data_IF_400190372420
#
_entry.id   IF_400190372420
#
_cell.length_a   1.000
_cell.length_b   1.000
_cell.length_c   1.000
_cell.angle_alpha   90.00
_cell.angle_beta   90.00
_cell.angle_gamma   90.00
#
_symmetry.space_group_name_H-M   'P 1'
#
loop_
_entity.id
_entity.type
_entity.pdbx_description
1 polymer ?
#
# COMPACT_ATOMS: atom_id res chain seq x y z
N UNK A 1 15.87 -23.93 21.94
CA UNK A 1 14.35 -23.83 21.53
C UNK A 1 14.37 -22.90 19.85
N UNK A 2 14.91 -23.93 18.29
CA UNK A 2 14.96 -23.33 17.84
C UNK A 2 14.34 -22.42 16.85
N UNK A 3 12.56 -23.10 17.11
CA UNK A 3 11.27 -22.33 16.77
C UNK A 3 11.58 -20.96 17.47
N UNK A 4 12.19 -20.77 18.77
CA UNK A 4 11.83 -19.58 19.39
C UNK A 4 12.75 -18.03 18.58
N UNK A 5 14.04 -18.70 18.79
CA UNK A 5 14.89 -17.76 18.07
C UNK A 5 14.51 -17.63 16.68
N UNK A 6 14.16 -17.95 15.67
CA UNK A 6 13.83 -18.20 14.04
C UNK A 6 12.18 -17.03 14.09
N UNK A 7 11.72 -17.46 15.20
CA UNK A 7 10.79 -16.04 15.33
C UNK A 7 11.15 -14.63 15.80
N UNK A 8 12.17 -14.87 16.77
CA UNK A 8 12.67 -13.31 16.59
C UNK A 8 13.06 -12.87 15.85
N UNK A 9 14.86 -13.33 15.18
CA UNK A 9 15.68 -13.24 14.42
C UNK A 9 15.00 -12.69 12.69
N UNK A 10 13.76 -13.57 12.27
CA UNK A 10 13.28 -13.15 11.30
C UNK A 10 12.03 -12.53 11.62
N UNK A 11 11.38 -11.80 12.55
CA UNK A 11 10.92 -10.54 12.55
C UNK A 11 9.15 -10.49 11.77
N UNK A 12 8.24 -11.45 12.32
CA UNK A 12 6.84 -11.51 12.26
C UNK A 12 6.46 -11.99 10.25
N UNK A 13 7.99 -11.85 10.00
CA UNK A 13 7.14 -12.58 8.35
C UNK A 13 7.17 -13.89 8.28
N UNK A 14 6.63 -14.73 8.70
CA UNK A 14 5.50 -15.69 8.08
C UNK A 14 4.71 -14.70 7.15
N UNK A 15 5.80 -14.91 5.95
CA UNK A 15 5.03 -14.43 4.87
C UNK A 15 3.45 -15.53 4.58
N UNK A 16 2.21 -14.96 4.87
CA UNK A 16 1.75 -15.56 4.49
C UNK A 16 1.46 -16.30 2.61
N UNK A 17 1.70 -17.11 2.15
CA UNK A 17 2.17 -17.73 1.29
C UNK A 17 0.44 -17.59 0.80
N UNK A 18 -0.36 -16.21 -0.38
CA UNK A 18 -1.37 -16.33 -0.69
C UNK A 18 -1.23 -18.11 -0.88
N UNK A 19 -2.11 -18.46 -0.09
CA UNK A 19 -2.85 -19.76 -0.41
C UNK A 19 -3.59 -19.64 -2.29
N UNK A 20 -2.79 -21.21 -2.88
CA UNK A 20 -3.05 -21.59 -4.02
C UNK A 20 -4.96 -21.55 -4.75
N UNK A 21 -5.20 -20.97 -5.92
CA UNK A 21 -6.37 -21.00 -5.85
C UNK A 21 -7.27 -22.72 -5.81
N UNK A 22 -8.43 -22.92 -5.55
CA UNK A 22 -8.41 -24.60 -4.97
C UNK A 22 -9.64 -24.34 -5.60
N UNK A 23 -9.91 -25.39 -6.43
CA UNK A 23 -11.30 -25.91 -7.19
C UNK A 23 -12.42 -25.70 -6.13
N UNK A 24 -12.17 -26.48 -4.98
CA UNK A 24 -13.22 -26.65 -4.27
C UNK A 24 -13.69 -25.16 -3.70
N UNK A 25 -13.00 -24.00 -3.29
CA UNK A 25 -13.44 -23.19 -2.54
C UNK A 25 -13.73 -22.07 -3.73
N UNK A 26 -13.22 -22.61 -5.05
CA UNK A 26 -13.77 -21.75 -6.16
C UNK A 26 -15.04 -22.44 -6.36
N UNK A 27 -15.58 -23.07 -6.48
CA UNK A 27 -16.95 -23.92 -6.17
C UNK A 27 -17.91 -23.56 -5.11
N UNK A 28 -17.54 -23.79 -4.13
CA UNK A 28 -18.58 -23.23 -2.90
C UNK A 28 -18.61 -21.57 -2.92
N UNK A 29 -17.56 -21.16 -3.10
CA UNK A 29 -18.04 -19.74 -3.58
C UNK A 29 -19.30 -19.37 -4.67
N UNK A 30 -18.69 -20.27 -5.84
CA UNK A 30 -19.86 -19.61 -6.59
C UNK A 30 -21.01 -20.06 -6.10
N UNK A 31 -21.38 -21.08 -5.84
CA UNK A 31 -22.79 -21.57 -5.29
C UNK A 31 -23.38 -20.62 -4.57
N UNK A 32 -22.18 -20.06 -3.08
CA UNK A 32 -22.82 -18.87 -2.19
C UNK A 32 -22.95 -18.03 -2.92
N UNK A 33 -22.79 -17.57 -4.43
CA UNK A 33 -23.00 -16.19 -4.70
C UNK A 33 -24.35 -16.62 -5.77
N UNK A 34 -23.86 -17.79 -6.36
CA UNK A 34 -25.74 -17.73 -6.70
C UNK A 34 -27.01 -18.07 -5.89
N UNK A 35 -27.07 -18.89 -4.76
CA UNK A 35 -27.90 -19.00 -3.85
C UNK A 35 -27.97 -17.30 -2.76
N UNK A 36 -26.88 -16.31 -3.01
CA UNK A 36 -26.99 -14.80 -2.01
C UNK A 36 -27.84 -13.84 -3.65
N UNK A 37 -27.75 -14.25 -4.78
CA UNK A 37 -27.93 -13.64 -5.98
C UNK A 37 -29.78 -13.12 -5.89
N UNK A 38 -30.65 -14.64 -5.49
CA UNK A 38 -32.00 -14.37 -5.06
C UNK A 38 -32.43 -13.60 -3.42
N UNK A 39 -31.60 -13.30 -2.76
CA UNK A 39 -31.88 -12.80 -1.52
C UNK A 39 -31.44 -11.32 -1.24
N UNK A 40 -32.60 -10.37 -0.66
CA UNK A 40 -32.67 -8.82 0.02
C UNK A 40 -31.34 -8.50 0.71
N UNK A 41 -30.91 -8.00 0.94
CA UNK A 41 -29.54 -7.29 1.35
C UNK A 41 -30.33 -7.45 3.02
N UNK A 42 -28.89 -8.10 3.44
CA UNK A 42 -29.31 -8.09 4.74
C UNK A 42 -29.87 -9.94 5.25
N UNK A 43 -30.59 -10.72 4.05
CA UNK A 43 -30.67 -11.84 4.75
C UNK A 43 -29.48 -12.70 4.27
N UNK A 44 -28.55 -12.71 3.16
CA UNK A 44 -27.17 -13.35 2.87
C UNK A 44 -26.87 -14.22 3.60
N UNK A 45 -26.71 -15.50 3.22
CA UNK A 45 -26.03 -16.44 3.73
C UNK A 45 -24.28 -15.94 4.06
N UNK A 46 -23.95 -16.49 5.62
CA UNK A 46 -22.54 -16.24 5.59
C UNK A 46 -21.86 -17.77 5.14
N UNK A 47 -20.76 -17.72 5.06
CA UNK A 47 -20.12 -19.05 4.54
C UNK A 47 -20.39 -19.75 5.21
N UNK A 48 -19.88 -20.08 6.88
CA UNK A 48 -20.57 -20.89 8.12
C UNK A 48 -21.66 -21.48 7.79
N UNK A 49 -22.88 -20.71 7.45
CA UNK A 49 -24.12 -21.29 7.55
C UNK A 49 -25.04 -21.46 6.39
N UNK A 50 -24.18 -21.40 5.43
CA UNK A 50 -23.95 -22.09 4.05
C UNK A 50 -23.87 -23.47 4.26
N UNK A 51 -22.53 -23.75 4.23
CA UNK A 51 -21.71 -24.85 4.84
C UNK A 51 -22.74 -25.76 5.26
N UNK A 52 -22.96 -25.40 6.54
CA UNK A 52 -23.75 -26.00 7.56
C UNK A 52 -25.45 -26.20 6.94
N UNK A 53 -25.58 -25.81 6.04
CA UNK A 53 -27.16 -26.19 5.72
C UNK A 53 -27.16 -26.97 4.11
N UNK A 54 -26.57 -26.80 3.64
CA UNK A 54 -25.95 -27.27 2.25
C UNK A 54 -24.46 -28.30 1.63
N UNK A 55 -24.10 -28.81 2.88
CA UNK A 55 -23.54 -29.54 2.74
C UNK A 55 -23.16 -30.44 1.94
N UNK A 56 -24.41 -31.57 2.11
CA UNK A 56 -24.33 -32.47 1.15
C UNK A 56 -24.74 -32.40 -0.20
N UNK A 57 -25.50 -31.34 -0.33
CA UNK A 57 -25.84 -31.26 -1.81
C UNK A 57 -24.25 -30.39 -2.80
N UNK A 58 -23.44 -29.57 -1.82
CA UNK A 58 -22.74 -28.97 -2.08
C UNK A 58 -21.57 -30.13 -2.96
N UNK A 59 -21.34 -31.05 -1.72
CA UNK A 59 -20.31 -32.24 -1.28
C UNK A 59 -21.16 -33.27 -2.94
N UNK A 60 -21.79 -33.37 -3.16
CA UNK A 60 -22.50 -33.90 -4.19
C UNK A 60 -22.08 -33.64 -5.34
N UNK A 61 -22.86 -32.18 -5.53
CA UNK A 61 -22.15 -31.40 -6.92
C UNK A 61 -20.85 -31.25 -7.36
N UNK A 62 -20.24 -31.07 -6.03
CA UNK A 62 -18.50 -30.83 -6.62
C UNK A 62 -18.43 -32.52 -7.37
N UNK A 63 -18.24 -33.55 -6.55
CA UNK A 63 -18.27 -34.52 -7.07
C UNK A 63 -18.77 -35.17 -8.74
N UNK A 64 -19.71 -34.75 -8.92
CA UNK A 64 -19.70 -34.74 -10.26
C UNK A 64 -19.10 -33.81 -11.34
N UNK A 65 -18.45 -32.65 -10.65
CA UNK A 65 -18.00 -31.83 -11.81
C UNK A 65 -16.49 -32.36 -12.34
N UNK A 66 -16.83 -32.50 -13.51
CA UNK A 66 -15.33 -32.71 -14.67
C UNK A 66 -14.32 -32.42 -14.36
N UNK A 67 -13.19 -32.76 -14.74
CA UNK A 67 -12.00 -31.86 -14.59
C UNK A 67 -11.48 -30.79 -15.13
N UNK A 68 -12.22 -30.63 -15.98
CA UNK A 68 -12.27 -29.76 -17.00
C UNK A 68 -12.72 -28.32 -16.17
N UNK A 69 -13.94 -28.75 -15.88
CA UNK A 69 -14.71 -27.54 -15.12
C UNK A 69 -14.14 -27.25 -13.60
N UNK A 70 -13.65 -27.87 -13.06
CA UNK A 70 -12.61 -27.86 -11.77
C UNK A 70 -11.99 -26.80 -12.53
N UNK A 71 -10.66 -26.96 -13.75
CA UNK A 71 -9.71 -26.18 -13.80
C UNK A 71 -10.48 -24.67 -14.14
N UNK A 72 -11.28 -24.76 -14.83
CA UNK A 72 -12.40 -24.06 -15.36
C UNK A 72 -12.91 -22.82 -13.90
N UNK A 73 -13.10 -23.22 -12.89
CA UNK A 73 -13.29 -22.40 -11.69
C UNK A 73 -11.99 -21.92 -11.10
N UNK A 74 -10.93 -22.57 -11.32
CA UNK A 74 -9.47 -22.34 -10.36
C UNK A 74 -9.19 -21.15 -10.99
N UNK A 75 -8.96 -21.26 -12.90
CA UNK A 75 -8.76 -20.01 -13.65
C UNK A 75 -10.05 -18.89 -13.21
N UNK A 76 -11.23 -18.92 -13.08
CA UNK A 76 -12.16 -18.04 -13.00
C UNK A 76 -11.28 -16.93 -11.65
N UNK A 77 -11.43 -18.18 -10.48
CA UNK A 77 -11.34 -18.05 -9.11
C UNK A 77 -9.56 -17.05 -8.97
N UNK A 78 -8.69 -17.79 -10.18
CA UNK A 78 -6.91 -16.62 -10.19
C UNK A 78 -7.69 -15.65 -10.89
N UNK A 79 -8.22 -14.98 -12.12
CA UNK A 79 -8.88 -13.67 -12.73
C UNK A 79 -8.99 -12.97 -11.49
N UNK A 80 -10.06 -13.26 -11.08
CA UNK A 80 -11.14 -12.49 -9.95
C UNK A 80 -10.16 -12.04 -8.87
N UNK A 81 -9.01 -12.96 -8.20
CA UNK A 81 -7.87 -12.30 -6.82
C UNK A 81 -6.90 -11.41 -7.76
N UNK A 82 -6.46 -11.56 -9.26
CA UNK A 82 -6.16 -10.42 -9.90
C UNK A 82 -6.86 -9.16 -10.08
N UNK A 83 -7.95 -8.85 -10.40
CA UNK A 83 -8.74 -7.65 -10.70
C UNK A 83 -9.25 -7.02 -8.97
N UNK A 84 -8.93 -7.43 -8.31
CA UNK A 84 -9.78 -7.01 -6.63
C UNK A 84 -8.58 -6.17 -6.28
N UNK A 85 -9.22 -4.86 -6.92
CA UNK A 85 -8.13 -3.49 -6.48
C UNK A 85 -9.04 -3.84 -4.40
N UNK A 86 -7.72 -3.46 -4.25
CA UNK A 86 -7.61 -3.47 -2.61
C UNK A 86 -7.94 -2.40 -2.05
N UNK A 87 -9.15 -1.57 -2.21
CA UNK A 87 -9.68 -0.75 -1.44
C UNK A 87 -9.61 -0.42 -0.04
N UNK A 88 -8.50 -1.02 0.61
CA UNK A 88 -7.91 -1.18 1.89
C UNK A 88 -7.46 0.27 2.25
N UNK A 89 -8.00 0.97 3.71
CA UNK A 89 -7.50 2.26 4.18
C UNK A 89 -5.99 2.14 4.63
N UNK A 90 -5.07 1.88 3.32
CA UNK A 90 -4.14 2.46 3.16
C UNK A 90 -3.09 2.82 3.82
N UNK A 91 -2.73 2.51 5.06
CA UNK A 91 -1.58 3.74 5.69
C UNK A 91 -0.54 4.21 4.80
N UNK A 92 -0.07 5.75 4.70
CA UNK A 92 0.69 5.68 3.77
C UNK A 92 2.13 4.97 3.77
N UNK A 93 2.84 4.22 4.59
CA UNK A 93 3.56 3.11 4.41
C UNK A 93 2.84 1.75 3.42
N UNK A 94 2.05 1.35 3.51
CA UNK A 94 0.90 0.34 3.08
C UNK A 94 1.16 0.91 1.68
N UNK A 95 1.11 2.10 1.42
CA UNK A 95 0.52 2.47 -0.06
C UNK A 95 2.15 3.13 -0.70
N UNK A 96 2.98 3.17 0.12
CA UNK A 96 4.62 2.69 -0.73
C UNK A 96 4.77 1.64 -0.95
N UNK A 97 4.84 1.20 -0.03
CA UNK A 97 4.92 -0.25 -0.44
C UNK A 97 4.41 -1.00 -1.86
N UNK A 98 3.26 -0.89 -1.67
CA UNK A 98 2.31 -1.26 -2.83
C UNK A 98 2.83 -0.33 -4.41
N UNK A 99 2.92 0.76 -4.28
CA UNK A 99 4.17 1.55 -5.14
C UNK A 99 5.29 1.45 -5.31
N UNK A 100 5.72 1.08 -4.58
CA UNK A 100 7.16 0.42 -5.10
C UNK A 100 6.84 -1.09 -5.39
N UNK A 101 6.37 -1.90 -4.65
CA UNK A 101 6.03 -2.99 -5.73
C UNK A 101 5.49 -3.18 -7.13
N UNK A 102 4.74 -1.79 -7.84
CA UNK A 102 3.93 -1.79 -8.67
C UNK A 102 4.73 -1.75 -9.75
N UNK A 103 5.93 -0.54 -9.18
CA UNK A 103 6.77 -0.14 -10.33
C UNK A 103 8.25 -1.00 -9.88
N UNK A 104 8.48 -1.26 -9.47
CA UNK A 104 9.31 -2.29 -9.20
C UNK A 104 9.17 -3.48 -10.08
N UNK A 105 8.00 -4.37 -10.58
CA UNK A 105 7.63 -4.73 -11.67
C UNK A 105 8.20 -4.46 -12.74
N UNK A 106 7.82 -2.90 -13.26
CA UNK A 106 8.12 -2.34 -14.21
C UNK A 106 9.51 -2.48 -14.47
N UNK A 107 10.33 -2.12 -13.55
CA UNK A 107 11.67 -2.17 -13.52
C UNK A 107 12.68 -3.24 -13.61
N UNK A 108 11.91 -4.53 -12.67
CA UNK A 108 12.77 -6.15 -12.78
C UNK A 108 12.39 -6.89 -14.49
N UNK A 109 11.17 -6.52 -14.61
CA UNK A 109 10.94 -7.59 -16.05
C UNK A 109 11.71 -7.33 -16.85
N UNK A 110 13.16 -7.38 -16.92
CA UNK A 110 14.05 -7.85 -18.49
C UNK A 110 14.54 -9.05 -17.84
N UNK A 111 13.89 -10.44 -16.70
CA UNK A 111 14.71 -11.63 -17.24
C UNK A 111 13.18 -12.16 -17.26
N UNK A 112 12.76 -12.68 -18.78
CA UNK A 112 11.89 -14.14 -18.85
C UNK A 112 11.00 -14.30 -18.45
N UNK A 113 10.20 -14.54 -19.67
CA UNK A 113 8.73 -14.91 -19.57
C UNK A 113 7.69 -14.92 -19.14
N UNK A 114 6.90 -13.42 -19.31
CA UNK A 114 5.39 -13.20 -19.07
C UNK A 114 5.39 -11.79 -19.73
N UNK A 115 4.01 -11.83 -20.34
CA UNK A 115 3.43 -10.64 -20.93
C UNK A 115 3.46 -8.96 -20.42
N UNK A 116 4.62 -8.58 -19.89
CA UNK A 116 4.67 -7.35 -19.18
C UNK A 116 5.32 -6.20 -19.58
N UNK A 117 5.10 -5.26 -20.56
CA UNK A 117 6.25 -4.35 -21.30
C UNK A 117 7.03 -3.66 -20.30
N UNK A 118 8.03 -3.82 -19.82
CA UNK A 118 9.40 -2.61 -19.88
C UNK A 118 9.16 -1.48 -20.99
N UNK A 119 9.41 -0.38 -20.58
CA UNK A 119 9.61 1.04 -21.44
C UNK A 119 10.62 0.59 -22.60
N UNK A 120 11.87 -0.27 -21.96
CA UNK A 120 12.71 -0.47 -23.17
C UNK A 120 12.08 -1.61 -24.71
N UNK A 121 11.59 -2.68 -23.32
CA UNK A 121 10.75 -3.14 -24.92
C UNK A 121 9.80 -2.98 -25.50
N UNK A 122 9.04 -1.68 -24.89
CA UNK A 122 8.26 -0.86 -25.95
C UNK A 122 9.11 0.18 -26.84
N UNK A 123 10.16 0.77 -26.31
CA UNK A 123 11.05 1.48 -27.09
C UNK A 123 11.40 0.46 -28.46
N UNK A 124 11.78 -0.65 -28.73
CA UNK A 124 12.87 -1.71 -29.64
C UNK A 124 11.31 -2.33 -29.95
N UNK A 125 10.59 -2.41 -29.81
CA UNK A 125 9.17 -2.85 -30.36
C UNK A 125 8.65 -1.92 -31.44
N UNK A 126 8.06 -0.83 -30.69
CA UNK A 126 7.47 0.54 -31.38
C UNK A 126 8.20 1.59 -32.08
N UNK A 127 9.58 1.72 -31.83
CA UNK A 127 10.28 2.79 -31.98
C UNK A 127 9.69 4.22 -31.41
N UNK A 128 8.82 4.16 -30.16
CA UNK A 128 8.33 5.22 -29.39
C UNK A 128 9.69 5.63 -28.25
N UNK A 129 10.02 6.61 -28.57
CA UNK A 129 10.92 7.32 -27.89
C UNK A 129 9.75 8.52 -26.55
N UNK A 130 10.88 8.59 -25.67
CA UNK A 130 9.77 9.04 -24.63
C UNK A 130 9.91 8.92 -23.17
N UNK A 131 9.33 9.51 -22.18
CA UNK A 131 9.52 9.42 -20.81
C UNK A 131 7.97 9.33 -19.73
N UNK A 132 7.78 8.63 -19.27
CA UNK A 132 6.98 8.54 -18.27
C UNK A 132 7.42 9.24 -16.61
N UNK A 133 6.52 10.10 -15.83
CA UNK A 133 6.66 10.57 -14.25
C UNK A 133 5.76 10.27 -13.73
N UNK A 134 5.78 9.52 -12.94
CA UNK A 134 4.81 9.18 -11.44
C UNK A 134 5.71 10.23 -10.56
N UNK A 135 4.86 10.76 -9.96
CA UNK A 135 4.94 11.47 -8.62
C UNK A 135 3.81 11.63 -7.70
N UNK A 136 3.64 11.64 -6.19
CA UNK A 136 3.07 11.56 -5.32
C UNK A 136 2.10 13.01 -5.79
N UNK A 137 0.67 12.61 -5.17
CA UNK A 137 -0.42 14.26 -5.09
C UNK A 137 -0.41 14.23 -3.97
N UNK A 138 -0.13 13.86 -2.55
CA UNK A 138 -0.28 14.52 -1.48
C UNK A 138 0.92 14.06 -0.52
N UNK A 139 0.82 15.15 0.14
CA UNK A 139 2.21 15.05 1.03
C UNK A 139 2.47 14.30 2.25
N UNK A 140 0.98 13.57 2.31
CA UNK A 140 1.04 12.19 3.38
C UNK A 140 1.55 11.10 2.66
N UNK A 141 1.96 11.17 1.55
CA UNK A 141 2.48 10.12 0.98
C UNK A 141 3.90 9.87 0.75
N UNK A 142 4.56 9.15 1.66
CA UNK A 142 5.84 9.00 1.22
C UNK A 142 6.73 7.77 0.29
N UNK A 143 5.87 7.84 -0.84
CA UNK A 143 7.32 7.31 -2.11
C UNK A 143 7.59 8.37 -3.02
N UNK A 144 8.42 7.96 -3.31
CA UNK A 144 9.78 8.76 -3.82
C UNK A 144 8.90 9.10 -5.66
N UNK A 145 9.22 9.95 -6.60
CA UNK A 145 9.07 9.88 -7.63
C UNK A 145 9.72 8.99 -8.18
N UNK A 146 8.70 8.42 -9.51
CA UNK A 146 9.07 7.45 -10.21
C UNK A 146 9.23 7.82 -11.88
N UNK A 147 10.79 7.51 -12.45
CA UNK A 147 10.94 8.21 -13.67
C UNK A 147 11.38 7.25 -14.63
N UNK A 148 11.00 6.88 -15.85
CA UNK A 148 11.34 5.94 -16.64
C UNK A 148 11.50 6.87 -17.99
N UNK A 149 12.68 6.79 -18.66
CA UNK A 149 12.70 7.64 -19.62
C UNK A 149 13.79 6.29 -20.54
N UNK A 150 13.35 6.62 -22.30
CA UNK A 150 14.26 6.23 -23.25
C UNK A 150 15.46 6.50 -23.20
N UNK A 151 16.37 6.32 -23.82
CA UNK A 151 18.16 7.11 -24.09
C UNK A 151 18.27 8.57 -24.99
N UNK A 152 17.17 8.59 -25.49
CA UNK A 152 17.16 9.78 -26.01
C UNK A 152 16.26 10.90 -25.50
N UNK A 153 15.19 10.39 -24.65
CA UNK A 153 14.84 11.29 -24.11
C UNK A 153 15.41 11.62 -23.07
N UNK A 154 16.03 11.06 -22.72
CA UNK A 154 16.77 11.31 -20.90
C UNK A 154 18.02 12.26 -21.89
N UNK A 155 18.51 12.11 -23.14
CA UNK A 155 19.32 13.10 -23.68
C UNK A 155 18.45 14.79 -24.24
N UNK A 156 17.55 14.34 -24.42
CA UNK A 156 16.28 15.51 -24.29
C UNK A 156 16.61 16.52 -22.86
N UNK A 157 15.51 15.73 -22.09
CA UNK A 157 15.89 16.24 -21.00
C UNK A 157 17.12 16.83 -20.67
N UNK A 158 18.21 16.65 -20.53
CA UNK A 158 19.48 17.27 -19.91
C UNK A 158 19.79 18.13 -20.78
N UNK A 159 19.72 18.22 -22.23
CA UNK A 159 20.57 18.80 -23.13
C UNK A 159 19.77 20.15 -23.54
N UNK A 160 18.10 20.05 -23.99
CA UNK A 160 17.29 20.73 -24.08
C UNK A 160 16.94 21.74 -22.96
N UNK A 161 16.34 20.90 -21.77
CA UNK A 161 15.84 20.99 -20.69
C UNK A 161 16.82 22.08 -20.09
N UNK A 162 17.79 21.19 -19.55
CA UNK A 162 18.83 21.13 -18.87
C UNK A 162 18.56 21.33 -17.53
N UNK A 163 17.94 19.73 -17.07
CA UNK A 163 17.79 18.96 -16.32
C UNK A 163 18.16 18.02 -16.34
N UNK A 164 18.74 17.08 -14.50
CA UNK A 164 18.51 16.03 -15.04
C UNK A 164 17.47 15.54 -14.60
N UNK A 165 16.61 14.48 -15.45
CA UNK A 165 15.58 13.52 -15.27
C UNK A 165 15.17 13.09 -14.01
N UNK A 166 16.06 12.84 -12.88
CA UNK A 166 15.73 12.89 -11.37
C UNK A 166 15.09 14.06 -10.78
N UNK A 167 15.22 15.49 -11.45
CA UNK A 167 15.35 16.94 -11.12
C UNK A 167 14.49 17.11 -11.38
N UNK A 168 13.84 16.74 -12.94
CA UNK A 168 12.45 17.56 -13.49
C UNK A 168 11.52 16.81 -12.91
N UNK A 169 11.93 15.47 -12.24
CA UNK A 169 10.71 14.41 -11.51
C UNK A 169 10.41 15.32 -10.17
N UNK A 170 11.10 15.38 -9.64
CA UNK A 170 11.15 16.27 -8.59
C UNK A 170 10.62 17.77 -8.40
N UNK A 171 10.99 18.54 -9.03
CA UNK A 171 10.69 20.16 -9.68
C UNK A 171 8.96 19.43 -9.71
N UNK A 172 8.09 18.40 -10.52
CA UNK A 172 6.73 17.94 -10.93
C UNK A 172 6.14 17.69 -9.58
N UNK A 173 6.91 16.55 -9.30
CA UNK A 173 6.47 16.53 -7.41
C UNK A 173 6.28 17.46 -6.61
N UNK A 174 7.43 18.92 -6.93
CA UNK A 174 6.66 20.15 -5.80
C UNK A 174 6.02 20.91 -6.62
N UNK A 175 5.47 20.62 -7.70
CA UNK A 175 4.93 21.59 -8.44
C UNK A 175 3.30 21.15 -7.98
N UNK A 176 2.86 19.34 -8.36
CA UNK A 176 1.78 19.14 -7.92
C UNK A 176 1.40 18.84 -6.43
N UNK A 177 2.31 19.16 -5.43
CA UNK A 177 2.28 18.82 -3.72
C UNK A 177 1.92 20.13 -3.40
N UNK A 178 2.59 21.18 -4.11
CA UNK A 178 1.73 22.53 -3.69
C UNK A 178 0.70 22.70 -4.35
N UNK A 179 0.37 22.73 -5.67
CA UNK A 179 -0.72 22.45 -6.17
C UNK A 179 -1.93 22.17 -5.51
N UNK A 180 -1.69 21.57 -4.44
CA UNK A 180 -2.98 20.56 -3.48
C UNK A 180 -3.02 21.38 -2.25
N UNK A 181 -2.71 22.20 -2.22
CA UNK A 181 -3.01 23.45 -0.96
C UNK A 181 -4.35 24.08 -0.96
N UNK A 182 -5.11 23.63 -1.92
CA UNK A 182 -6.68 23.75 -1.81
C UNK A 182 -7.11 23.02 -0.31
N UNK A 183 -6.31 21.65 -0.35
CA UNK A 183 -6.83 20.69 1.10
C UNK A 183 -5.99 21.71 1.79
N UNK A 184 -7.10 22.96 2.94
CA UNK A 184 -6.78 22.99 3.76
C UNK A 184 -6.75 22.46 4.73
N UNK A 185 -5.89 21.61 5.39
CA UNK A 185 -6.09 20.46 6.48
C UNK A 185 -7.53 21.59 7.41
N UNK A 186 -8.56 21.00 7.60
CA UNK A 186 -9.20 21.36 8.49
C UNK A 186 -8.67 21.89 10.06
N UNK A 187 -9.11 23.19 10.46
CA UNK A 187 -8.71 23.79 11.44
C UNK A 187 -8.09 22.99 13.06
N UNK A 188 -8.56 22.11 13.25
CA UNK A 188 -8.60 20.55 14.45
C UNK A 188 -7.36 19.70 13.79
N UNK A 189 -7.22 19.74 12.37
CA UNK A 189 -6.46 18.53 12.43
C UNK A 189 -4.86 19.32 12.07
N UNK A 190 -5.14 20.69 11.67
CA UNK A 190 -3.54 21.14 12.00
C UNK A 190 -3.28 21.46 12.90
N UNK A 191 -4.29 22.17 14.35
CA UNK A 191 -4.06 21.80 15.96
C UNK A 191 -3.68 20.83 16.33
N UNK A 192 -3.98 19.34 15.69
CA UNK A 192 -3.87 18.30 15.89
C UNK A 192 -2.40 17.90 15.90
N UNK A 193 -2.13 18.38 14.24
CA UNK A 193 -0.50 17.97 14.12
C UNK A 193 0.40 19.15 14.69
N UNK A 194 -0.18 20.26 14.90
CA UNK A 194 0.73 21.06 16.13
C UNK A 194 1.42 20.54 17.26
N UNK A 195 0.67 19.97 17.82
CA UNK A 195 0.11 19.31 19.18
C UNK A 195 1.16 18.04 18.83
N UNK A 196 0.88 17.34 17.83
CA UNK A 196 1.95 15.87 17.90
C UNK A 196 3.49 16.11 17.56
N UNK A 197 3.81 17.58 16.92
CA UNK A 197 4.90 18.15 16.25
C UNK A 197 5.87 18.71 17.66
N UNK A 198 5.21 19.13 18.63
CA UNK A 198 5.79 19.97 19.57
C UNK A 198 5.84 18.44 20.76
N UNK A 199 5.16 17.98 20.60
CA UNK A 199 5.06 16.33 21.57
C UNK A 199 5.99 15.17 21.13
N UNK A 200 6.29 15.41 19.86
CA UNK A 200 7.36 15.15 19.43
C UNK A 200 8.68 15.51 19.78
N UNK A 201 8.97 16.35 19.46
CA UNK A 201 10.24 17.35 20.11
C UNK A 201 10.79 17.43 21.33
N UNK A 202 9.56 17.55 22.40
CA UNK A 202 9.90 17.64 23.80
C UNK A 202 10.14 15.73 23.66
N UNK A 203 9.61 14.59 23.35
CA UNK A 203 9.98 13.47 23.27
C UNK A 203 11.12 13.16 23.19
N UNK A 204 12.20 13.55 22.02
CA UNK A 204 13.21 14.52 21.59
C UNK A 204 14.47 14.61 22.74
N UNK A 205 14.00 15.75 23.11
CA UNK A 205 15.00 16.71 24.18
C UNK A 205 14.71 15.45 24.94
N UNK A 206 13.47 15.27 25.77
CA UNK A 206 13.83 14.31 27.10
C UNK A 206 14.30 12.53 26.81
N UNK A 207 14.57 12.12 25.77
CA UNK A 207 15.80 11.17 25.18
C UNK A 207 16.89 11.78 25.50
N UNK A 208 17.01 12.59 24.62
CA UNK A 208 18.69 13.43 24.99
C UNK A 208 19.51 13.33 26.40
N UNK A 209 18.37 14.12 27.19
CA UNK A 209 18.97 14.11 28.71
C UNK A 209 18.91 13.01 29.28
N UNK A 210 18.85 11.90 28.92
CA UNK A 210 19.13 10.33 30.03
C UNK A 210 17.85 10.77 31.05
N UNK A 211 16.60 11.14 30.70
CA UNK A 211 15.54 11.40 31.85
C UNK A 211 14.68 10.43 31.55
N UNK A 212 14.85 8.89 31.89
CA UNK A 212 13.43 7.97 32.12
C UNK A 212 12.35 8.37 32.42
N UNK A 213 11.24 9.00 31.93
CA UNK A 213 10.14 9.43 32.71
C UNK A 213 9.06 8.74 31.72
N UNK A 214 8.26 8.40 32.41
CA UNK A 214 7.15 7.53 32.33
C UNK A 214 6.72 9.11 30.61
N UNK A 215 5.44 8.89 29.79
CA UNK A 215 5.09 9.75 28.68
C UNK A 215 4.38 10.89 29.10
N UNK A 216 5.36 11.78 28.67
CA UNK A 216 4.88 13.06 29.40
C UNK A 216 4.08 13.40 28.65
N UNK A 217 2.30 13.79 28.65
CA UNK A 217 1.85 14.64 27.65
C UNK A 217 1.69 15.97 28.37
N UNK A 218 1.78 17.02 27.47
CA UNK A 218 2.27 18.42 27.02
C UNK A 218 0.90 18.55 27.31
N UNK A 219 0.38 19.51 28.05
CA UNK A 219 -1.14 20.50 28.42
C UNK A 219 -0.75 21.58 28.87
N UNK A 220 -1.27 22.66 27.72
CA UNK A 220 -1.16 23.94 27.59
C UNK A 220 -1.61 25.06 29.26
N UNK A 221 -2.46 24.29 29.94
CA UNK A 221 -2.86 25.13 31.18
C UNK A 221 -2.37 24.76 32.32
N UNK A 222 -1.09 23.90 31.89
CA UNK A 222 -0.13 23.16 33.03
C UNK A 222 1.20 23.46 32.74
N UNK A 223 1.32 24.03 31.21
CA UNK A 223 2.98 24.12 30.75
C UNK A 223 3.85 24.47 31.18
N UNK A 224 3.79 25.57 31.71
CA UNK A 224 4.80 26.52 32.80
C UNK A 224 5.63 25.32 33.63
N UNK A 225 4.54 24.96 34.90
CA UNK A 225 5.16 24.27 35.90
C UNK A 225 5.37 22.73 35.75
N UNK A 226 4.52 22.31 34.33
CA UNK A 226 5.28 20.48 34.50
C UNK A 226 6.07 20.43 33.07
N UNK A 227 6.34 21.52 32.27
CA UNK A 227 7.11 21.42 31.32
C UNK A 227 8.41 22.29 31.48
N UNK A 228 8.48 23.44 31.46
CA UNK A 228 9.50 24.30 31.15
C UNK A 228 10.02 24.20 33.00
N UNK A 229 9.58 24.70 33.96
CA UNK A 229 10.34 24.19 36.12
C UNK A 229 10.68 23.40 35.99
N UNK A 230 10.04 22.00 35.80
CA UNK A 230 10.74 20.43 35.78
C UNK A 230 11.86 20.17 34.64
N UNK A 231 11.46 20.67 33.29
CA UNK A 231 12.57 20.01 32.40
C UNK A 231 13.48 20.99 31.78
N UNK A 232 13.17 22.15 31.63
CA UNK A 232 14.13 23.34 31.79
C UNK A 232 14.06 23.73 29.86
N UNK A 233 12.87 22.89 29.43
CA UNK A 233 12.33 23.04 28.04
C UNK A 233 11.37 24.31 27.61
N UNK A 234 11.58 25.13 27.10
CA UNK A 234 11.16 26.47 26.27
C UNK A 234 10.48 26.04 25.31
N UNK A 235 9.08 26.26 24.83
CA UNK A 235 8.99 26.52 23.54
C UNK A 235 8.40 27.97 22.80
N UNK A 236 9.93 28.10 21.87
CA UNK A 236 10.14 28.99 21.11
C UNK A 236 9.36 29.16 19.99
N UNK A 237 8.14 30.00 19.57
CA UNK A 237 7.90 30.68 18.65
C UNK A 237 8.68 31.66 17.48
#
# INVERSE_FOLDING_TARGET
SIKWTRAQLFGGKLSHQRRAPNAWNAYVRKQLQESNKERPAGQKYKLPQFIAQFCSEITRGYCNLTEEEKACLVKELACQRQGKVSTIRTSPKSLQKLVNAAFSGMEKEVSITSRHCTWASLNSRTAVEGFYIAVRSDVEHFHEAKIFCSPKAATFIKDVLKYEPKHLALKLESWVSAATTNQRLPLTKLVSLCHCNIQDGLDVVLKSNNTVVKQVQMNYGNYERKIVEKYGVGLAG
#
